data_IF_337649026077
#
_entry.id   IF_337649026077
#
_cell.length_a   1.000
_cell.length_b   1.000
_cell.length_c   1.000
_cell.angle_alpha   90.00
_cell.angle_beta   90.00
_cell.angle_gamma   90.00
#
_symmetry.space_group_name_H-M   'P 1'
#
loop_
_entity.id
_entity.type
_entity.pdbx_description
1 polymer ?
#
# COMPACT_ATOMS: atom_id res chain seq x y z
N UNK A 1 90.79 -9.37 -0.14
CA UNK A 1 90.03 -9.09 -0.81
C UNK A 1 89.83 -9.21 -2.90
N UNK A 2 89.79 -10.74 -3.27
CA UNK A 2 89.43 -10.73 -4.47
C UNK A 2 88.21 -11.41 -4.75
N UNK A 3 87.44 -12.00 -4.25
CA UNK A 3 86.11 -12.56 -4.48
C UNK A 3 85.11 -11.55 -4.58
N UNK A 4 85.25 -9.84 -4.45
CA UNK A 4 84.04 -9.44 -4.52
C UNK A 4 83.99 -8.76 -6.26
N UNK A 5 84.46 -9.05 -6.78
CA UNK A 5 84.65 -8.50 -8.55
C UNK A 5 84.05 -9.43 -9.14
N UNK A 6 83.20 -10.66 -8.87
CA UNK A 6 82.70 -11.49 -9.57
C UNK A 6 80.68 -11.34 -9.25
N UNK A 7 80.41 -10.65 -7.91
CA UNK A 7 79.68 -10.93 -7.78
C UNK A 7 78.77 -9.56 -7.66
N UNK A 8 79.91 -8.19 -8.63
CA UNK A 8 79.11 -7.31 -8.71
C UNK A 8 78.55 -6.97 -9.69
N UNK A 9 78.25 -7.81 -10.71
CA UNK A 9 77.33 -7.72 -11.77
C UNK A 9 76.10 -8.22 -11.32
N UNK A 10 75.81 -9.38 -10.42
CA UNK A 10 74.68 -10.28 -10.38
C UNK A 10 74.24 -8.77 -9.01
N UNK A 11 74.74 -8.55 -8.21
CA UNK A 11 74.56 -6.88 -7.27
C UNK A 11 73.64 -6.09 -7.84
N UNK A 12 74.41 -5.69 -9.17
CA UNK A 12 73.81 -4.90 -9.93
C UNK A 12 72.12 -4.97 -10.48
N UNK A 13 72.35 -6.06 -11.02
CA UNK A 13 71.06 -6.50 -11.38
C UNK A 13 69.70 -7.34 -10.24
N UNK A 14 70.23 -8.09 -9.46
CA UNK A 14 69.18 -7.66 -8.21
C UNK A 14 68.54 -6.58 -7.64
N UNK A 15 69.55 -5.29 -7.75
CA UNK A 15 69.17 -4.47 -7.42
C UNK A 15 68.00 -3.53 -8.39
N UNK A 16 68.17 -3.57 -9.55
CA UNK A 16 67.64 -3.12 -10.88
C UNK A 16 66.38 -3.64 -11.02
N UNK A 17 66.39 -5.17 -10.77
CA UNK A 17 65.43 -6.04 -10.44
C UNK A 17 64.46 -5.21 -8.93
N UNK A 18 64.90 -5.21 -8.05
CA UNK A 18 64.52 -4.65 -6.70
C UNK A 18 63.86 -2.73 -6.82
N UNK A 19 64.51 -2.38 -7.67
CA UNK A 19 63.86 -1.16 -8.17
C UNK A 19 62.77 -1.32 -8.68
N UNK A 20 62.75 -2.12 -10.35
CA UNK A 20 61.91 -1.83 -10.68
C UNK A 20 60.51 -2.53 -9.88
N UNK A 21 60.74 -3.75 -9.19
CA UNK A 21 59.25 -4.22 -8.81
C UNK A 21 58.65 -3.19 -7.63
N UNK A 22 59.38 -2.08 -6.71
CA UNK A 22 59.40 -1.54 -5.85
C UNK A 22 58.38 -0.35 -6.98
N UNK A 23 59.19 0.06 -7.65
CA UNK A 23 58.53 1.51 -8.54
C UNK A 23 57.34 1.08 -9.09
N UNK A 24 57.33 -0.28 -10.18
CA UNK A 24 56.01 -1.36 -10.64
C UNK A 24 55.06 -1.11 -9.45
N UNK A 25 55.39 -1.57 -8.42
CA UNK A 25 54.10 -2.02 -7.27
C UNK A 25 53.70 -0.35 -6.92
N UNK A 26 54.45 0.66 -6.14
CA UNK A 26 53.78 1.67 -6.21
C UNK A 26 53.19 2.42 -7.60
N UNK A 27 53.32 2.26 -8.89
CA UNK A 27 53.15 3.08 -9.99
C UNK A 27 51.52 2.13 -10.36
N UNK A 28 51.46 0.53 -10.16
CA UNK A 28 50.11 -0.58 -10.14
C UNK A 28 49.26 0.30 -8.82
N UNK A 29 49.64 0.57 -7.58
CA UNK A 29 48.91 1.09 -6.76
C UNK A 29 48.52 2.48 -6.93
N UNK A 30 49.31 3.41 -7.30
CA UNK A 30 48.55 5.02 -8.20
C UNK A 30 47.94 4.60 -9.07
N UNK A 31 47.99 3.42 -10.01
CA UNK A 31 46.98 3.97 -10.99
C UNK A 31 45.57 3.20 -10.29
N UNK A 32 45.73 1.93 -9.62
CA UNK A 32 44.47 1.41 -9.38
C UNK A 32 43.30 2.51 -8.22
N UNK A 33 44.40 3.47 -7.69
CA UNK A 33 43.85 4.65 -6.75
C UNK A 33 42.98 5.85 -7.12
N UNK A 34 43.97 5.99 -9.01
CA UNK A 34 43.46 7.09 -10.08
C UNK A 34 41.81 6.13 -10.64
N UNK A 35 41.61 5.00 -10.68
CA UNK A 35 40.59 4.48 -11.21
C UNK A 35 39.19 4.13 -10.16
N UNK A 36 40.07 4.07 -9.13
CA UNK A 36 38.90 4.33 -8.06
C UNK A 36 38.12 5.37 -7.86
N UNK A 37 39.03 5.99 -8.00
CA UNK A 37 38.47 7.58 -8.15
C UNK A 37 37.74 8.43 -9.00
N UNK A 38 38.51 8.06 -10.05
CA UNK A 38 37.78 8.74 -11.75
C UNK A 38 36.28 7.62 -11.30
N UNK A 39 36.47 6.39 -10.84
CA UNK A 39 34.67 5.78 -10.52
C UNK A 39 33.62 6.74 -10.08
N UNK A 40 34.41 6.75 -8.62
CA UNK A 40 33.65 7.78 -7.71
C UNK A 40 33.29 8.81 -8.74
N UNK A 41 33.77 9.63 -9.39
CA UNK A 41 33.10 10.93 -9.79
C UNK A 41 32.51 10.47 -10.47
N UNK A 42 32.37 9.81 -11.98
CA UNK A 42 31.25 9.07 -13.14
C UNK A 42 30.49 8.65 -12.06
N UNK A 43 30.33 7.96 -10.96
CA UNK A 43 29.25 7.48 -10.17
C UNK A 43 28.25 8.57 -9.41
N UNK A 44 28.99 9.68 -9.32
CA UNK A 44 28.22 11.12 -8.43
C UNK A 44 28.01 11.90 -9.47
N UNK A 45 28.92 12.14 -10.83
CA UNK A 45 27.83 12.57 -12.18
C UNK A 45 27.14 12.41 -12.41
N UNK A 46 27.06 10.75 -12.49
CA UNK A 46 25.65 10.03 -13.04
C UNK A 46 24.79 10.08 -12.46
N UNK A 47 24.59 10.11 -10.64
CA UNK A 47 24.03 10.06 -9.63
C UNK A 47 23.20 11.77 -9.71
N UNK A 48 24.10 12.80 -9.78
CA UNK A 48 23.82 14.46 -10.10
C UNK A 48 22.77 14.47 -11.40
N UNK A 49 23.30 13.70 -12.14
CA UNK A 49 22.64 14.01 -13.87
C UNK A 49 21.17 13.32 -13.37
N UNK A 50 20.82 12.49 -12.92
CA UNK A 50 19.55 11.51 -12.79
C UNK A 50 18.87 12.06 -11.60
N UNK A 51 19.05 13.11 -10.73
CA UNK A 51 18.65 13.92 -9.29
C UNK A 51 17.74 14.91 -10.34
N UNK A 52 18.99 15.82 -11.44
CA UNK A 52 18.31 16.96 -12.26
C UNK A 52 17.35 16.35 -13.59
N UNK A 53 17.58 15.21 -14.15
CA UNK A 53 16.84 14.45 -15.28
C UNK A 53 15.05 14.18 -14.21
N UNK A 54 15.04 13.29 -12.98
CA UNK A 54 14.11 13.79 -12.34
C UNK A 54 13.33 14.88 -12.12
N UNK A 55 13.89 15.68 -11.92
CA UNK A 55 13.68 17.33 -11.41
C UNK A 55 12.75 17.59 -12.95
N UNK A 56 13.71 17.30 -14.00
CA UNK A 56 13.13 17.94 -15.54
C UNK A 56 13.73 19.48 -15.16
N UNK A 57 14.76 19.83 -14.72
CA UNK A 57 15.20 20.98 -14.45
C UNK A 57 16.13 21.46 -13.24
N UNK A 58 17.15 22.22 -13.47
CA UNK A 58 17.99 22.51 -12.79
C UNK A 58 19.42 22.38 -13.49
N UNK A 59 20.50 22.80 -12.96
CA UNK A 59 22.00 22.55 -13.40
C UNK A 59 23.16 22.22 -12.26
N UNK A 60 22.52 22.11 -11.33
CA UNK A 60 23.50 21.52 -9.63
C UNK A 60 23.04 20.97 -8.73
N UNK A 61 23.04 19.89 -8.25
CA UNK A 61 22.79 19.58 -6.92
C UNK A 61 23.90 19.73 -5.91
N UNK A 62 23.40 19.77 -4.60
CA UNK A 62 24.18 20.12 -3.37
C UNK A 62 23.30 19.62 -2.75
N UNK A 63 24.43 18.95 -2.23
CA UNK A 63 23.51 17.81 -0.74
C UNK A 63 22.78 18.75 -0.10
N UNK A 64 22.04 18.38 1.18
CA UNK A 64 21.48 19.18 2.34
C UNK A 64 21.69 18.33 3.38
N UNK A 65 21.44 18.31 4.66
CA UNK A 65 21.84 18.01 5.74
C UNK A 65 20.77 17.78 6.53
N UNK A 66 19.71 17.79 5.78
CA UNK A 66 18.35 17.29 7.01
C UNK A 66 18.60 16.24 7.38
N UNK A 67 17.55 16.31 8.65
CA UNK A 67 17.79 15.33 9.70
C UNK A 67 16.55 14.52 9.43
N UNK A 68 16.46 13.53 10.18
CA UNK A 68 15.28 12.12 9.63
C UNK A 68 14.01 12.53 11.23
N UNK A 69 12.76 12.53 10.45
CA UNK A 69 11.52 12.78 11.83
C UNK A 69 10.95 11.45 12.09
N UNK A 70 10.81 11.77 13.28
CA UNK A 70 10.43 10.68 13.75
C UNK A 70 9.19 9.94 14.05
N UNK A 71 9.06 9.41 12.65
CA UNK A 71 7.20 9.41 12.55
C UNK A 71 7.02 7.81 12.03
N UNK A 72 6.16 6.84 12.83
CA UNK A 72 6.04 5.72 12.44
C UNK A 72 4.98 5.80 11.82
N UNK A 73 4.85 4.41 11.16
CA UNK A 73 3.73 4.07 9.89
C UNK A 73 3.79 2.64 10.05
N UNK A 74 2.93 2.14 9.36
CA UNK A 74 2.49 0.74 9.39
C UNK A 74 2.85 -0.07 8.42
N UNK A 75 3.50 -1.84 9.01
CA UNK A 75 4.37 -2.39 8.02
C UNK A 75 3.52 -3.35 6.94
N UNK A 76 3.45 -2.55 5.85
CA UNK A 76 2.60 -3.63 4.98
C UNK A 76 2.75 -5.41 5.42
N UNK A 77 0.90 -5.45 5.27
CA UNK A 77 0.60 -6.88 5.72
C UNK A 77 0.70 -7.53 7.60
N UNK A 78 0.82 -6.08 8.04
CA UNK A 78 0.83 -6.68 9.16
C UNK A 78 0.16 -5.42 10.37
N UNK A 79 -1.25 -5.74 10.93
CA UNK A 79 -2.35 -4.87 11.54
C UNK A 79 -1.31 -3.83 12.52
N UNK A 80 -0.53 -4.16 13.37
CA UNK A 80 -0.31 -3.76 14.70
C UNK A 80 1.59 -3.71 14.80
N UNK A 81 1.83 -3.67 13.79
CA UNK A 81 3.25 -3.26 13.72
C UNK A 81 3.62 -2.12 12.74
N UNK A 82 4.66 -0.84 13.39
CA UNK A 82 5.16 -0.19 12.77
C UNK A 82 6.51 -0.03 13.02
N UNK A 83 6.94 1.19 12.26
CA UNK A 83 8.31 1.22 11.55
C UNK A 83 8.72 2.77 11.35
N UNK A 84 9.78 3.24 11.35
CA UNK A 84 10.15 4.65 10.81
C UNK A 84 10.58 4.44 9.52
N UNK A 85 9.99 5.15 8.36
CA UNK A 85 11.35 5.54 7.08
C UNK A 85 12.58 6.06 7.62
N UNK A 86 13.47 6.11 6.97
CA UNK A 86 15.26 6.40 6.88
C UNK A 86 14.96 7.56 5.83
N UNK A 87 15.81 8.53 6.06
CA UNK A 87 15.89 9.52 4.98
C UNK A 87 18.14 9.29 4.98
N UNK A 88 17.77 8.81 3.97
CA UNK A 88 19.54 8.31 3.43
C UNK A 88 20.24 9.09 2.84
N UNK A 89 19.50 10.25 2.12
CA UNK A 89 19.41 11.42 1.80
C UNK A 89 18.90 12.43 1.73
N UNK A 90 19.34 13.79 1.01
CA UNK A 90 18.30 14.94 0.71
C UNK A 90 19.37 15.95 -0.10
N UNK A 91 18.92 16.25 -0.95
CA UNK A 91 19.85 16.93 -1.99
C UNK A 91 18.46 18.17 -2.44
N UNK A 92 19.22 19.40 -2.69
CA UNK A 92 18.89 20.75 -3.62
C UNK A 92 19.39 20.84 -4.65
N UNK A 93 18.31 20.64 -5.95
CA UNK A 93 18.34 21.01 -7.02
C UNK A 93 18.32 22.90 -7.63
N UNK A 94 19.60 23.29 -8.06
CA UNK A 94 19.96 25.19 -8.13
C UNK A 94 19.66 25.43 -9.63
N UNK A 95 18.97 26.56 -9.86
CA UNK A 95 19.12 26.64 -11.52
C UNK A 95 20.57 27.19 -11.85
N UNK A 96 20.62 28.40 -12.94
CA UNK A 96 21.80 28.58 -13.47
C UNK A 96 22.06 29.79 -12.62
N UNK A 97 21.10 30.54 -11.78
CA UNK A 97 22.04 31.16 -10.59
C UNK A 97 22.00 31.08 -9.53
N UNK A 98 22.14 30.27 -9.30
CA UNK A 98 22.26 29.16 -7.52
C UNK A 98 21.09 29.46 -6.81
N UNK A 99 19.90 29.72 -7.38
CA UNK A 99 18.71 29.64 -6.53
C UNK A 99 17.86 28.11 -6.45
N UNK A 100 17.40 28.23 -5.48
CA UNK A 100 17.04 26.87 -5.30
C UNK A 100 15.67 26.36 -5.62
N UNK A 101 15.26 25.43 -6.71
CA UNK A 101 14.14 25.21 -7.39
C UNK A 101 13.08 24.15 -6.96
N UNK A 102 14.48 22.90 -6.45
CA UNK A 102 13.73 21.66 -6.19
C UNK A 102 14.15 21.29 -5.03
N UNK A 103 13.57 20.14 -4.08
CA UNK A 103 14.27 19.19 -3.18
C UNK A 103 13.73 17.94 -2.94
N UNK A 104 15.18 17.04 -3.00
CA UNK A 104 14.88 15.91 -3.30
C UNK A 104 15.27 14.53 -2.09
N UNK A 105 14.47 14.15 -1.43
CA UNK A 105 14.77 13.22 -0.27
C UNK A 105 14.86 11.89 -0.96
N UNK A 106 15.68 11.34 -0.98
CA UNK A 106 16.15 9.74 -0.99
C UNK A 106 15.66 8.98 0.37
N UNK A 107 14.46 8.19 0.88
CA UNK A 107 13.67 7.29 1.77
C UNK A 107 13.76 6.30 1.53
N UNK A 108 14.20 5.34 2.89
CA UNK A 108 14.12 3.72 2.81
C UNK A 108 12.79 3.28 3.61
N UNK A 109 11.75 2.48 3.16
CA UNK A 109 11.06 2.30 3.05
C UNK A 109 10.86 0.98 3.22
N UNK A 110 9.84 0.21 3.81
CA UNK A 110 9.50 -1.27 4.21
C UNK A 110 8.80 -1.99 2.84
N UNK A 111 8.56 -2.37 1.95
CA UNK A 111 7.36 -3.55 1.22
C UNK A 111 7.37 -4.48 1.53
N UNK A 112 7.38 -5.61 0.74
CA UNK A 112 7.43 -7.30 1.33
C UNK A 112 8.27 -7.18 2.26
N UNK A 113 9.63 -6.88 1.55
CA UNK A 113 10.89 -6.70 2.33
C UNK A 113 11.19 -5.40 2.54
N UNK A 114 12.83 -5.42 3.41
CA UNK A 114 13.08 -4.01 4.22
C UNK A 114 14.17 -3.56 2.57
N UNK A 115 14.08 -2.18 2.82
CA UNK A 115 15.34 -1.49 2.33
C UNK A 115 15.01 -1.28 0.66
N UNK A 116 13.67 -0.89 0.70
CA UNK A 116 13.00 -0.16 -0.97
C UNK A 116 13.78 1.32 -0.52
N UNK A 117 14.44 1.40 -1.22
CA UNK A 117 14.92 3.20 -1.48
C UNK A 117 14.20 4.24 -2.83
N UNK A 118 13.93 4.80 -2.69
CA UNK A 118 13.49 6.14 -3.66
C UNK A 118 13.67 7.46 -3.59
N UNK A 119 13.59 7.97 -4.72
CA UNK A 119 13.90 9.15 -4.55
C UNK A 119 12.57 9.79 -4.62
N UNK A 120 12.26 11.22 -4.28
CA UNK A 120 11.01 12.35 -4.35
C UNK A 120 11.21 13.42 -4.77
N UNK A 121 11.06 13.76 -5.44
CA UNK A 121 11.32 15.06 -6.33
C UNK A 121 10.08 16.16 -5.86
N UNK A 122 10.59 17.26 -5.05
CA UNK A 122 9.65 18.22 -4.66
C UNK A 122 9.74 19.96 -5.47
N UNK A 123 8.70 20.20 -5.96
CA UNK A 123 8.79 21.89 -6.66
C UNK A 123 8.44 22.80 -5.64
N UNK A 124 9.57 23.25 -5.41
CA UNK A 124 9.64 25.09 -4.45
C UNK A 124 8.53 25.70 -4.73
N UNK A 125 8.14 25.81 -6.33
CA UNK A 125 7.15 27.09 -7.20
C UNK A 125 6.28 26.74 -6.68
N UNK A 126 6.11 25.49 -6.96
CA UNK A 126 4.49 24.48 -7.13
C UNK A 126 3.39 23.99 -5.70
N UNK A 127 5.11 23.46 -4.85
CA UNK A 127 4.41 22.52 -3.51
C UNK A 127 3.65 21.28 -4.23
N UNK A 128 4.12 21.08 -5.58
CA UNK A 128 4.32 19.80 -6.30
C UNK A 128 5.09 18.37 -5.93
N UNK A 129 4.78 17.62 -5.87
CA UNK A 129 5.83 16.16 -5.79
C UNK A 129 5.98 15.77 -8.04
N UNK A 130 7.29 16.11 -8.09
CA UNK A 130 7.10 16.36 -9.78
C UNK A 130 7.51 14.72 -9.71
N UNK A 131 7.84 13.87 -9.55
CA UNK A 131 8.36 12.55 -9.82
C UNK A 131 9.06 12.05 -8.75
N UNK A 132 8.95 10.89 -8.89
CA UNK A 132 9.41 9.37 -8.29
C UNK A 132 10.78 8.64 -8.76
N UNK A 133 11.71 8.19 -8.13
CA UNK A 133 12.84 7.49 -8.16
C UNK A 133 13.34 6.61 -8.39
N UNK A 134 12.83 5.21 -8.40
CA UNK A 134 13.35 3.92 -7.54
C UNK A 134 15.03 3.67 -7.61
N UNK A 135 15.60 3.81 -6.71
CA UNK A 135 17.47 3.41 -6.76
C UNK A 135 17.40 2.18 -6.30
N UNK A 136 17.19 1.76 -5.42
CA UNK A 136 17.29 0.11 -4.92
C UNK A 136 15.72 -0.46 -4.29
N UNK A 137 15.66 -1.52 -4.30
CA UNK A 137 14.64 -2.66 -3.77
C UNK A 137 15.46 -3.78 -3.37
N UNK A 138 15.09 -4.64 -2.58
CA UNK A 138 15.09 -5.61 -2.05
C UNK A 138 13.60 -6.66 -2.39
N UNK A 139 12.86 -6.13 -3.42
CA UNK A 139 11.63 -6.85 -3.63
C UNK A 139 11.73 -8.56 -4.40
N UNK A 140 10.75 -9.25 -4.26
CA UNK A 140 10.97 -10.11 -5.58
C UNK A 140 10.20 -9.74 -6.63
N UNK A 141 11.27 -9.83 -7.61
CA UNK A 141 11.35 -9.09 -9.36
C UNK A 141 10.58 -9.30 -10.19
N UNK A 142 9.82 -10.33 -10.13
CA UNK A 142 8.26 -10.86 -10.79
C UNK A 142 7.09 -9.90 -10.00
N UNK A 143 7.11 -9.85 -8.69
CA UNK A 143 5.79 -9.05 -8.38
C UNK A 143 6.34 -7.29 -8.78
N UNK A 144 7.33 -7.02 -8.44
CA UNK A 144 7.59 -5.62 -8.66
C UNK A 144 7.47 -5.08 -10.09
N UNK A 145 7.85 -5.99 -10.95
CA UNK A 145 7.83 -5.92 -12.30
C UNK A 145 6.07 -5.31 -12.84
N UNK A 146 5.75 -5.61 -12.13
CA UNK A 146 4.18 -4.93 -12.29
C UNK A 146 3.78 -4.12 -11.45
N UNK A 147 4.66 -3.27 -11.49
CA UNK A 147 4.19 -1.52 -10.78
C UNK A 147 5.31 -1.00 -12.51
N UNK A 148 4.09 -0.82 -13.35
CA UNK A 148 4.59 -0.20 -14.71
C UNK A 148 4.36 1.28 -14.30
N UNK A 149 4.73 2.40 -15.39
CA UNK A 149 4.60 3.74 -16.05
C UNK A 149 2.86 3.79 -15.65
N UNK A 150 2.03 3.13 -15.41
CA UNK A 150 0.83 3.62 -15.35
C UNK A 150 0.63 4.17 -13.42
N UNK A 151 1.58 3.41 -12.93
CA UNK A 151 1.67 3.70 -11.45
C UNK A 151 2.59 4.37 -11.09
N UNK A 152 3.73 5.09 -11.79
CA UNK A 152 4.52 6.14 -11.46
C UNK A 152 4.34 7.63 -11.87
N UNK A 153 3.11 6.88 -12.68
CA UNK A 153 2.59 8.44 -13.12
C UNK A 153 1.79 8.81 -12.26
N UNK A 154 1.39 8.04 -11.11
CA UNK A 154 0.08 8.75 -10.06
C UNK A 154 0.79 9.55 -9.41
N UNK A 155 2.47 9.56 -9.25
CA UNK A 155 3.34 10.87 -8.56
C UNK A 155 3.87 12.22 -9.38
N UNK A 156 3.26 12.21 -10.49
CA UNK A 156 3.68 13.35 -11.03
C UNK A 156 2.70 14.39 -11.03
N UNK A 157 3.28 15.50 -10.99
CA UNK A 157 3.02 16.82 -10.38
C UNK A 157 1.95 16.77 -9.19
N UNK A 158 1.90 15.72 -8.24
CA UNK A 158 1.03 15.43 -7.29
C UNK A 158 0.76 16.78 -6.53
N UNK A 159 -0.39 17.33 -6.19
CA UNK A 159 -0.06 18.48 -4.92
C UNK A 159 -0.19 17.94 -3.89
N UNK A 160 1.11 18.80 -3.18
CA UNK A 160 1.09 18.64 -1.46
C UNK A 160 0.19 19.10 -1.04
N UNK A 161 -0.68 19.75 -1.21
CA UNK A 161 -1.65 20.83 -0.59
C UNK A 161 -2.98 19.50 -0.69
N UNK A 162 -2.64 17.98 -1.48
CA UNK A 162 -4.45 17.12 -1.58
C UNK A 162 -4.02 16.41 -0.20
N UNK A 163 -5.28 16.64 0.22
CA UNK A 163 -5.38 16.11 1.30
C UNK A 163 -5.45 14.56 1.69
N UNK A 164 -6.36 13.76 0.44
CA UNK A 164 -6.49 12.30 0.09
C UNK A 164 -4.52 11.89 -0.58
N UNK A 165 -3.71 12.62 0.03
CA UNK A 165 -2.32 12.40 -0.55
C UNK A 165 -2.02 10.32 -0.39
N UNK A 166 -2.68 10.04 -1.03
CA UNK A 166 -1.84 8.79 -1.33
C UNK A 166 -1.69 8.10 -3.07
N UNK A 167 -1.64 7.03 -2.97
CA UNK A 167 -1.68 6.10 -4.72
C UNK A 167 -2.71 5.28 -4.44
N UNK A 168 -3.10 4.45 -5.50
CA UNK A 168 -3.57 3.16 -5.86
C UNK A 168 -2.12 2.32 -6.29
N UNK A 169 -2.70 0.74 -5.09
CA UNK A 169 -1.87 -0.34 -4.90
C UNK A 169 -2.13 -0.82 -6.11
N UNK A 170 -1.16 -1.81 -7.14
CA UNK A 170 -1.07 -2.68 -7.72
C UNK A 170 -1.94 -3.73 -7.62
N UNK A 171 -2.25 -4.87 -7.97
CA UNK A 171 -2.90 -5.97 -7.44
C UNK A 171 -1.20 -6.76 -7.99
N UNK A 172 -1.00 -7.46 -7.00
CA UNK A 172 0.37 -8.62 -7.04
C UNK A 172 1.36 -7.91 -6.65
N UNK A 173 1.43 -6.69 -6.70
CA UNK A 173 2.42 -5.38 -5.87
C UNK A 173 2.66 -4.39 -4.58
N UNK A 174 1.12 -5.13 -4.08
CA UNK A 174 0.42 -4.21 -3.22
C UNK A 174 1.58 -3.61 -2.01
N UNK A 175 2.18 -4.57 -1.28
CA UNK A 175 3.06 -4.23 -0.34
C UNK A 175 4.31 -3.40 -0.98
N UNK A 176 4.63 -3.55 -1.90
CA UNK A 176 5.89 -2.60 -2.65
C UNK A 176 4.91 -1.18 -3.08
N UNK A 177 3.81 -1.23 -3.51
CA UNK A 177 2.95 0.05 -3.46
C UNK A 177 3.30 0.58 -2.72
N UNK A 178 2.36 0.06 -1.29
CA UNK A 178 2.37 0.68 0.02
C UNK A 178 3.96 1.43 0.25
N UNK A 179 4.68 0.52 0.26
CA UNK A 179 6.06 1.05 0.42
C UNK A 179 6.53 2.71 0.21
N UNK A 180 5.74 2.66 -1.61
CA UNK A 180 6.05 3.95 -2.32
C UNK A 180 5.10 5.04 -1.38
N UNK A 181 4.08 4.46 -1.26
CA UNK A 181 2.55 5.49 -0.91
C UNK A 181 3.25 6.24 0.35
N UNK A 182 4.40 4.85 1.80
CA UNK A 182 4.79 5.37 2.87
C UNK A 182 5.82 6.61 2.51
N UNK A 183 6.85 6.50 1.25
CA UNK A 183 7.82 7.23 1.16
C UNK A 183 7.07 8.87 0.73
N UNK A 184 6.18 8.83 0.02
CA UNK A 184 5.46 10.25 -0.70
C UNK A 184 4.76 10.81 0.54
N UNK A 185 4.37 10.03 1.77
CA UNK A 185 3.89 10.69 2.93
C UNK A 185 5.18 11.33 3.56
N UNK A 186 5.89 10.56 3.80
CA UNK A 186 7.14 10.94 4.91
C UNK A 186 8.08 11.90 3.95
N UNK A 187 8.00 11.86 2.57
CA UNK A 187 8.34 13.11 1.63
C UNK A 187 7.63 14.38 2.00
N UNK A 188 6.33 14.38 2.06
CA UNK A 188 5.64 15.47 2.50
C UNK A 188 5.44 16.08 3.63
N UNK A 189 6.14 15.31 4.52
CA UNK A 189 6.35 16.14 6.19
C UNK A 189 7.63 16.06 6.19
N UNK A 190 8.86 15.31 5.41
CA UNK A 190 10.16 15.65 5.75
C UNK A 190 9.72 17.66 5.34
N UNK A 191 9.28 17.71 4.15
CA UNK A 191 8.99 19.15 3.26
C UNK A 191 8.28 20.06 4.08
N UNK A 192 7.54 19.58 4.50
CA UNK A 192 6.67 20.57 5.61
C UNK A 192 7.44 21.21 6.83
N UNK A 193 8.27 20.52 7.59
CA UNK A 193 9.49 20.71 8.30
C UNK A 193 10.14 21.50 7.66
N UNK A 194 10.86 21.07 6.60
CA UNK A 194 12.00 21.86 6.35
C UNK A 194 11.82 22.66 5.17
N UNK A 195 10.85 23.27 4.90
CA UNK A 195 10.42 24.45 4.24
C UNK A 195 9.14 25.08 4.07
N UNK A 196 8.49 24.79 6.16
CA UNK A 196 7.90 25.91 6.73
C UNK A 196 6.38 25.18 5.83
N UNK A 197 6.16 24.21 5.09
CA UNK A 197 5.11 23.97 4.30
C UNK A 197 3.75 23.49 5.51
N UNK A 198 2.76 24.27 5.35
CA UNK A 198 1.49 23.67 6.48
C UNK A 198 0.68 22.44 5.51
N UNK A 199 1.13 21.05 6.16
CA UNK A 199 -0.06 20.09 5.61
C UNK A 199 -1.51 20.55 5.82
N UNK A 200 -2.62 20.25 4.85
CA UNK A 200 -3.85 20.69 5.30
C UNK A 200 -4.26 19.87 5.87
N UNK A 201 -4.70 19.92 7.31
CA UNK A 201 -5.44 19.67 8.21
C UNK A 201 -6.79 19.13 7.46
N UNK A 202 -7.46 18.20 7.61
CA UNK A 202 -9.19 17.79 7.47
C UNK A 202 -9.22 17.12 8.93
N UNK A 203 -10.54 17.66 9.02
CA UNK A 203 -11.38 17.50 10.31
C UNK A 203 -12.09 16.97 9.93
N UNK A 204 -12.64 15.32 10.12
CA UNK A 204 -13.40 14.34 9.93
C UNK A 204 -13.53 13.48 10.91
N UNK A 205 -14.93 12.88 11.22
CA UNK A 205 -15.37 11.86 12.15
C UNK A 205 -16.19 10.91 11.52
N UNK A 206 -16.19 9.63 11.40
CA UNK A 206 -17.01 8.87 10.69
C UNK A 206 -17.92 8.55 12.24
N UNK A 207 -19.16 9.13 12.21
CA UNK A 207 -19.21 8.88 13.37
C UNK A 207 -20.29 7.44 13.74
N UNK A 208 -20.93 6.78 12.50
CA UNK A 208 -21.91 5.72 12.35
C UNK A 208 -21.58 5.02 10.84
N UNK A 209 -21.29 3.70 11.11
CA UNK A 209 -21.99 2.83 9.61
C UNK A 209 -22.87 2.01 9.61
N UNK A 210 -24.15 2.35 9.56
CA UNK A 210 -24.97 0.94 9.50
C UNK A 210 -25.23 0.41 7.79
N UNK A 211 -25.80 -0.66 8.12
CA UNK A 211 -26.77 -1.32 6.59
C UNK A 211 -27.91 -0.70 6.48
N UNK A 212 -27.99 -0.27 5.19
CA UNK A 212 -29.14 0.03 4.62
C UNK A 212 -30.56 -1.59 4.47
N UNK A 213 -31.16 -1.98 4.80
CA UNK A 213 -32.49 -3.51 4.83
C UNK A 213 -33.68 -2.72 3.87
N UNK A 214 -33.43 -1.37 3.47
CA UNK A 214 -34.73 -1.43 2.81
C UNK A 214 -34.83 -2.15 1.65
N UNK A 215 -35.72 -3.23 1.20
CA UNK A 215 -35.71 -4.33 0.35
C UNK A 215 -35.62 -3.50 -1.41
N UNK A 216 -35.63 -2.35 -1.65
CA UNK A 216 -36.02 -1.75 -2.72
C UNK A 216 -34.50 -1.30 -2.85
N UNK A 217 -33.81 -1.00 -2.12
CA UNK A 217 -32.67 -0.02 -2.31
C UNK A 217 -31.51 -0.92 -1.50
N UNK A 218 -31.46 -2.04 -1.11
CA UNK A 218 -30.35 -2.74 -0.18
C UNK A 218 -29.07 -2.90 -1.23
N UNK A 219 -29.06 -2.97 -2.20
CA UNK A 219 -28.42 -3.54 -3.29
C UNK A 219 -27.66 -2.33 -3.64
N UNK A 220 -28.18 -1.63 -3.82
CA UNK A 220 -27.59 -0.23 -4.61
C UNK A 220 -26.83 0.81 -3.83
N UNK A 221 -27.81 0.80 -2.68
CA UNK A 221 -27.41 2.00 -1.67
C UNK A 221 -27.29 1.01 -0.23
N UNK A 222 -26.46 0.04 -0.12
CA UNK A 222 -26.11 -1.01 0.98
C UNK A 222 -25.60 -0.46 2.32
N UNK A 223 -25.24 0.93 2.23
CA UNK A 223 -24.53 1.59 3.35
C UNK A 223 -25.22 2.95 3.73
N UNK A 224 -26.07 3.46 4.88
CA UNK A 224 -26.06 4.68 5.27
C UNK A 224 -24.88 4.77 6.24
N UNK A 225 -24.09 5.96 6.32
CA UNK A 225 -23.39 6.55 6.92
C UNK A 225 -23.16 8.20 7.20
N UNK A 226 -23.18 7.99 8.46
CA UNK A 226 -23.22 9.49 9.13
C UNK A 226 -21.27 10.16 9.52
N UNK A 227 -21.53 11.08 9.03
CA UNK A 227 -20.22 11.78 8.91
C UNK A 227 -19.95 13.19 9.48
N UNK A 228 -19.84 13.42 10.52
CA UNK A 228 -18.95 14.86 11.02
C UNK A 228 -17.49 15.80 10.20
N UNK A 229 -17.56 16.46 9.25
CA UNK A 229 -16.43 16.59 8.59
C UNK A 229 -16.54 18.72 8.70
N UNK A 230 -15.45 18.88 8.00
CA UNK A 230 -14.96 20.58 8.16
C UNK A 230 -14.67 20.96 9.10
N UNK A 231 -13.59 22.11 9.14
CA UNK A 231 -13.74 23.14 10.58
C UNK A 231 -14.99 23.64 10.82
N UNK A 232 -15.99 23.60 10.63
CA UNK A 232 -17.53 23.98 11.29
C UNK A 232 -18.37 22.82 11.31
N UNK A 233 -17.84 21.60 11.71
CA UNK A 233 -18.61 20.74 12.58
C UNK A 233 -20.16 20.43 11.59
N UNK A 234 -19.68 20.50 10.33
CA UNK A 234 -20.52 20.16 8.80
C UNK A 234 -21.02 18.66 9.35
N UNK A 235 -22.62 18.28 9.57
CA UNK A 235 -23.40 17.07 9.61
C UNK A 235 -23.45 16.26 7.83
N UNK A 236 -23.17 15.42 7.82
CA UNK A 236 -23.49 14.47 6.58
C UNK A 236 -24.14 13.07 7.25
N UNK A 237 -25.78 12.63 6.74
CA UNK A 237 -25.84 11.42 6.78
C UNK A 237 -26.21 11.05 5.02
N UNK A 238 -25.71 9.81 4.69
CA UNK A 238 -25.88 9.47 2.99
C UNK A 238 -25.65 7.79 2.93
N UNK A 239 -26.44 7.90 1.75
CA UNK A 239 -26.36 6.41 1.10
C UNK A 239 -24.72 6.30 0.62
N UNK A 240 -23.71 5.10 0.46
CA UNK A 240 -22.97 4.86 0.09
C UNK A 240 -23.30 3.39 -1.09
N UNK A 241 -22.60 2.75 -1.69
CA UNK A 241 -22.31 1.46 -2.53
C UNK A 241 -21.23 0.74 -2.25
N UNK A 242 -21.50 -0.51 -2.18
CA UNK A 242 -20.38 -1.45 -2.10
C UNK A 242 -18.76 -1.07 -2.63
N UNK A 243 -18.72 -0.41 -3.37
CA UNK A 243 -17.35 0.52 -3.25
C UNK A 243 -17.11 1.71 -2.49
N UNK A 244 -17.68 2.28 -1.56
CA UNK A 244 -17.96 3.29 -1.28
C UNK A 244 -17.92 4.51 -1.87
N UNK A 245 -18.91 4.80 -3.14
CA UNK A 245 -18.87 6.29 -3.83
C UNK A 245 -20.12 6.59 -3.06
N UNK A 246 -19.87 7.59 -2.54
CA UNK A 246 -21.51 8.54 -2.22
C UNK A 246 -22.84 8.39 -3.21
N UNK A 247 -23.79 7.69 -3.00
CA UNK A 247 -24.87 7.50 -3.76
C UNK A 247 -25.91 8.74 -3.80
N UNK A 248 -26.53 9.34 -2.30
CA UNK A 248 -27.53 9.93 -2.34
C UNK A 248 -27.03 10.23 -0.93
N UNK A 249 -27.24 11.58 -1.10
CA UNK A 249 -27.30 12.58 0.50
C UNK A 249 -28.88 12.42 0.89
N UNK A 250 -28.79 12.13 2.55
CA UNK A 250 -30.07 11.65 3.37
C UNK A 250 -30.23 13.08 3.77
N UNK A 251 -29.28 13.62 4.73
CA UNK A 251 -29.41 14.97 5.29
C UNK A 251 -27.67 15.84 5.57
N UNK A 252 -27.71 17.03 5.23
CA UNK A 252 -26.16 17.80 4.75
C UNK A 252 -26.36 18.62 3.59
N UNK A 253 -25.09 18.52 3.53
CA UNK A 253 -24.99 19.32 2.41
C UNK A 253 -24.35 17.92 1.58
N UNK A 254 -23.60 18.10 0.10
CA UNK A 254 -22.76 17.17 -0.36
C UNK A 254 -21.73 17.75 -0.17
N UNK A 255 -20.22 17.15 0.23
CA UNK A 255 -18.91 17.28 0.78
C UNK A 255 -18.42 17.60 -0.89
N UNK A 256 -17.51 18.28 -0.63
CA UNK A 256 -16.56 18.04 -2.04
C UNK A 256 -15.45 17.03 -2.11
N UNK A 257 -15.72 16.77 -3.58
CA UNK A 257 -14.25 15.53 -4.35
C UNK A 257 -13.18 15.22 -3.15
N UNK A 258 -12.83 15.71 -2.41
CA UNK A 258 -11.88 15.96 -1.57
C UNK A 258 -11.84 15.01 -0.33
N UNK A 259 -13.22 15.53 -0.17
CA UNK A 259 -13.78 14.44 1.63
C UNK A 259 -14.39 13.15 0.96
N UNK A 260 -15.13 13.27 -0.34
CA UNK A 260 -15.68 11.87 -1.33
C UNK A 260 -14.25 11.02 -1.30
N UNK A 261 -13.43 11.49 -1.66
CA UNK A 261 -11.99 10.22 -1.71
C UNK A 261 -11.80 10.03 -0.68
N UNK A 262 -11.43 11.08 0.37
CA UNK A 262 -11.17 10.62 2.17
C UNK A 262 -12.14 9.30 2.38
N UNK A 263 -13.71 9.84 2.52
CA UNK A 263 -14.37 8.81 2.84
C UNK A 263 -14.46 7.56 1.92
N UNK A 264 -14.29 7.66 0.83
CA UNK A 264 -13.90 5.98 0.56
C UNK A 264 -12.81 5.11 1.02
N UNK A 265 -11.71 6.30 1.34
CA UNK A 265 -10.47 5.39 1.79
C UNK A 265 -10.58 4.75 3.10
N UNK A 266 -11.21 5.58 4.15
CA UNK A 266 -11.67 5.37 5.09
C UNK A 266 -12.64 4.53 5.84
N UNK A 267 -13.72 4.40 4.94
CA UNK A 267 -15.10 3.64 5.37
C UNK A 267 -14.39 2.02 5.54
N UNK A 268 -14.03 1.67 4.51
CA UNK A 268 -13.18 0.41 4.73
C UNK A 268 -12.47 -0.15 5.54
N UNK A 269 -12.13 0.60 6.40
CA UNK A 269 -11.71 0.60 8.14
C UNK A 269 -12.16 0.57 8.81
N UNK A 270 -13.15 0.61 9.05
CA UNK A 270 -14.34 1.34 10.03
C UNK A 270 -14.08 -0.24 10.89
N UNK A 271 -14.84 0.25 12.22
CA UNK A 271 -15.04 -1.23 13.09
C UNK A 271 -16.54 -0.99 13.21
N UNK A 272 -17.59 -0.43 13.10
CA UNK A 272 -18.79 -0.11 13.10
C UNK A 272 -19.28 -1.83 12.43
N UNK A 273 -18.93 -1.68 11.17
CA UNK A 273 -19.92 -2.98 10.16
C UNK A 273 -18.55 -3.45 9.92
N UNK A 274 -18.80 -5.29 9.25
CA UNK A 274 -17.90 -5.84 8.48
C UNK A 274 -17.83 -5.85 6.93
N UNK A 275 -17.28 -4.90 6.51
CA UNK A 275 -17.93 -4.52 5.01
C UNK A 275 -17.23 -5.42 4.37
N UNK A 276 -16.76 -6.48 4.21
CA UNK A 276 -16.11 -7.33 3.99
C UNK A 276 -16.93 -8.60 3.03
N UNK A 277 -18.33 -8.56 3.36
CA UNK A 277 -19.09 -8.93 3.51
C UNK A 277 -19.98 -8.28 3.15
N UNK A 278 -20.99 -8.43 1.85
CA UNK A 278 -22.10 -7.57 1.42
C UNK A 278 -23.37 -8.24 0.09
N UNK A 279 -23.94 -7.57 0.60
CA UNK A 279 -25.32 -8.05 -0.81
C UNK A 279 -25.26 -8.02 -1.82
N UNK A 280 -24.86 -8.60 -2.85
CA UNK A 280 -24.86 -8.20 -4.26
C UNK A 280 -26.19 -8.32 -5.23
N UNK A 281 -27.02 -9.13 -4.89
CA UNK A 281 -28.46 -9.16 -5.69
C UNK A 281 -29.51 -9.80 -4.30
N UNK A 282 -30.37 -9.05 -4.63
CA UNK A 282 -32.10 -9.23 -3.45
C UNK A 282 -33.24 -9.13 -4.88
N UNK A 283 -34.13 -10.84 -4.89
CA UNK A 283 -34.86 -10.79 -5.97
C UNK A 283 -35.62 -10.89 -4.79
N UNK A 284 -37.12 -9.66 -4.58
CA UNK A 284 -37.77 -9.98 -3.56
C UNK A 284 -39.59 -11.18 -4.10
N UNK A 285 -39.43 -11.15 -5.41
CA UNK A 285 -40.56 -11.94 -6.34
C UNK A 285 -40.00 -13.55 -6.05
N UNK A 286 -38.58 -13.95 -6.34
CA UNK A 286 -38.13 -15.27 -6.14
C UNK A 286 -37.79 -15.40 -4.77
N UNK A 287 -37.44 -14.64 -3.95
CA UNK A 287 -37.65 -14.33 -2.89
C UNK A 287 -35.91 -14.97 -2.22
N UNK A 288 -35.28 -14.28 -3.34
CA UNK A 288 -33.70 -15.24 -2.79
C UNK A 288 -32.75 -13.77 -2.43
N UNK A 289 -31.74 -13.81 -1.41
CA UNK A 289 -30.51 -13.16 -1.27
C UNK A 289 -29.04 -13.42 -1.75
N UNK A 290 -28.26 -12.52 -2.28
CA UNK A 290 -26.94 -13.16 -2.94
C UNK A 290 -26.14 -12.38 -1.88
N UNK A 291 -25.55 -13.13 -1.45
CA UNK A 291 -24.15 -12.47 -0.31
C UNK A 291 -22.87 -13.03 -0.61
N UNK A 292 -22.41 -12.15 -0.45
CA UNK A 292 -20.67 -12.11 -1.18
C UNK A 292 -19.72 -12.05 -0.12
N UNK A 293 -18.74 -12.69 0.31
CA UNK A 293 -17.54 -12.21 1.21
C UNK A 293 -16.15 -12.56 0.77
N UNK A 294 -14.98 -12.06 1.21
CA UNK A 294 -13.75 -12.59 0.80
C UNK A 294 -13.33 -13.92 1.41
N UNK A 295 -12.54 -14.99 1.10
CA UNK A 295 -12.07 -16.22 2.49
C UNK A 295 -10.81 -16.06 1.84
N UNK A 296 -10.45 -17.58 1.99
CA UNK A 296 -9.07 -17.94 1.87
C UNK A 296 -8.00 -17.36 0.47
N UNK A 297 -6.97 -16.56 0.53
CA UNK A 297 -6.36 -16.15 -0.65
C UNK A 297 -7.05 -14.91 -1.09
N UNK A 298 -8.15 -14.35 -0.47
CA UNK A 298 -8.74 -13.25 -1.12
C UNK A 298 -9.49 -13.67 -2.35
N UNK A 299 -9.90 -14.86 -2.30
CA UNK A 299 -11.05 -15.27 -3.32
C UNK A 299 -12.05 -15.37 -2.41
N UNK A 300 -13.19 -15.42 -3.40
CA UNK A 300 -14.91 -14.69 -3.40
C UNK A 300 -15.16 -16.03 -2.84
N UNK A 301 -16.19 -15.95 -1.82
CA UNK A 301 -17.14 -17.17 -1.63
C UNK A 301 -18.52 -16.01 -1.72
N UNK A 302 -19.48 -16.64 -2.97
CA UNK A 302 -20.92 -15.98 -3.32
C UNK A 302 -21.65 -17.53 -2.63
N UNK A 303 -23.18 -16.87 -1.78
CA UNK A 303 -24.27 -18.03 -1.30
C UNK A 303 -25.30 -17.10 -1.68
N UNK A 304 -26.00 -18.05 -2.44
CA UNK A 304 -27.56 -17.73 -2.63
C UNK A 304 -28.36 -18.31 -1.53
N UNK A 305 -29.45 -17.49 -1.00
CA UNK A 305 -29.90 -18.14 0.29
C UNK A 305 -31.51 -17.53 -0.77
N UNK A 306 -31.53 -19.28 -0.61
CA UNK A 306 -33.48 -19.47 -1.04
C UNK A 306 -34.44 -18.65 0.60
N UNK A 307 -35.11 -17.64 0.39
CA UNK A 307 -35.94 -17.55 1.84
C UNK A 307 -37.34 -18.27 1.37
N UNK A 308 -37.77 -18.42 2.57
CA UNK A 308 -39.52 -19.00 2.75
C UNK A 308 -40.34 -17.48 2.57
N UNK A 309 -41.59 -17.83 2.72
CA UNK A 309 -42.77 -17.21 2.43
C UNK A 309 -42.95 -15.69 3.08
N UNK A 310 -42.52 -15.97 4.06
CA UNK A 310 -42.48 -14.71 4.98
C UNK A 310 -41.44 -13.56 4.99
N UNK A 311 -40.59 -14.76 4.74
CA UNK A 311 -38.73 -13.18 4.70
C UNK A 311 -38.05 -13.63 5.74
N UNK A 312 -38.28 -14.46 6.70
CA UNK A 312 -38.12 -14.72 8.11
C UNK A 312 -37.49 -15.72 8.58
N UNK A 313 -36.89 -16.89 7.66
CA UNK A 313 -35.60 -18.15 7.50
C UNK A 313 -35.80 -18.38 5.77
N UNK A 314 -34.58 -19.03 6.25
CA UNK A 314 -34.01 -19.34 5.15
C UNK A 314 -33.89 -21.30 4.69
N UNK A 315 -34.86 -21.58 3.68
CA UNK A 315 -35.33 -22.55 2.94
C UNK A 315 -34.09 -23.68 2.08
N UNK A 316 -33.39 -22.91 1.50
CA UNK A 316 -32.05 -23.49 0.96
C UNK A 316 -31.09 -22.38 0.44
N UNK A 317 -29.67 -22.93 0.34
CA UNK A 317 -28.71 -22.20 -0.03
C UNK A 317 -27.96 -23.12 -1.42
N UNK A 318 -27.54 -22.27 -1.71
CA UNK A 318 -26.30 -22.46 -3.71
C UNK A 318 -25.14 -22.03 -3.14
N UNK A 319 -23.78 -22.36 -2.95
CA UNK A 319 -22.23 -22.21 -2.70
C UNK A 319 -21.78 -21.89 -3.69
N UNK A 320 -21.05 -21.32 -3.86
CA UNK A 320 -20.22 -20.75 -5.21
C UNK A 320 -19.04 -20.48 -4.44
N UNK A 321 -17.54 -21.12 -4.83
CA UNK A 321 -16.15 -20.71 -4.00
C UNK A 321 -15.12 -21.06 -4.96
N UNK A 322 -14.06 -20.17 -5.38
CA UNK A 322 -13.28 -20.21 -6.46
C UNK A 322 -11.64 -20.85 -5.58
N UNK A 323 -12.23 -21.00 -3.68
CA UNK A 323 -10.85 -21.28 -3.08
C UNK A 323 -10.54 -22.59 -3.26
N UNK A 324 -8.90 -22.85 -2.89
CA UNK A 324 -8.58 -23.73 -3.53
C UNK A 324 -7.45 -24.87 -1.75
N UNK A 325 -8.48 -25.06 -1.46
CA UNK A 325 -7.52 -25.50 0.24
C UNK A 325 -6.59 -27.20 -0.25
N UNK A 326 -6.06 -26.79 -1.58
CA UNK A 326 -4.66 -27.70 -1.36
C UNK A 326 -3.78 -27.57 -0.46
N UNK A 327 -3.42 -28.82 0.11
CA UNK A 327 -2.45 -29.32 0.91
C UNK A 327 -1.31 -28.65 1.14
N UNK A 328 -0.48 -28.28 -0.25
CA UNK A 328 0.88 -27.92 -0.09
C UNK A 328 0.53 -25.99 0.36
N UNK A 329 -0.29 -25.40 0.46
CA UNK A 329 -0.47 -24.06 1.64
C UNK A 329 -1.25 -24.67 2.29
N UNK A 330 -1.58 -25.97 2.82
CA UNK A 330 -2.80 -25.45 4.22
C UNK A 330 -2.30 -26.49 4.61
N UNK A 331 -0.87 -26.93 5.67
CA UNK A 331 -0.44 -28.30 5.99
C UNK A 331 -1.67 -28.55 6.99
N UNK A 332 -2.56 -28.24 8.17
CA UNK A 332 -3.04 -28.39 8.42
C UNK A 332 -4.78 -28.77 8.37
N UNK A 333 -4.83 -28.66 7.26
CA UNK A 333 -6.48 -28.95 6.67
C UNK A 333 -6.47 -30.37 6.21
N UNK A 334 -7.67 -31.18 6.71
CA UNK A 334 -7.47 -32.50 6.27
C UNK A 334 -8.69 -33.06 5.54
N UNK A 335 -9.61 -32.17 5.10
CA UNK A 335 -10.98 -32.48 4.16
C UNK A 335 -11.28 -32.70 3.38
N UNK A 336 -12.60 -32.26 2.79
CA UNK A 336 -12.58 -32.81 1.43
C UNK A 336 -12.06 -31.32 -0.08
N UNK A 337 -12.28 -31.72 -1.28
CA UNK A 337 -11.87 -30.86 -1.79
C UNK A 337 -13.36 -29.40 -1.76
N UNK A 338 -13.18 -28.19 -2.12
CA UNK A 338 -13.86 -27.29 -2.40
C UNK A 338 -14.56 -27.51 -3.03
N UNK A 339 -16.26 -27.53 -2.26
CA UNK A 339 -16.67 -26.23 -1.25
C UNK A 339 -16.78 -27.34 -0.28
N UNK A 340 -16.22 -28.12 0.29
CA UNK A 340 -16.29 -28.70 1.64
C UNK A 340 -16.45 -28.28 3.06
N UNK A 341 -15.69 -26.88 3.15
CA UNK A 341 -15.71 -26.07 4.85
C UNK A 341 -17.14 -25.65 4.46
N UNK A 342 -17.46 -25.01 3.42
CA UNK A 342 -18.41 -24.11 3.08
C UNK A 342 -20.18 -24.96 3.04
N UNK A 343 -19.72 -26.05 2.71
CA UNK A 343 -20.72 -27.28 3.15
C UNK A 343 -20.88 -27.76 3.71
N UNK A 344 -20.25 -27.91 4.64
CA UNK A 344 -20.38 -28.06 5.82
C UNK A 344 -21.09 -27.39 7.06
N UNK A 345 -20.76 -25.68 6.70
CA UNK A 345 -21.55 -24.44 7.10
C UNK A 345 -22.94 -24.52 6.89
N UNK A 346 -23.06 -24.82 5.62
CA UNK A 346 -24.65 -24.72 4.73
C UNK A 346 -25.45 -25.65 5.80
N UNK A 347 -24.95 -27.05 6.00
CA UNK A 347 -25.18 -28.19 6.37
C UNK A 347 -25.61 -27.87 8.03
N UNK A 348 -25.31 -27.23 8.72
CA UNK A 348 -25.26 -26.97 10.02
C UNK A 348 -26.44 -25.87 10.04
N UNK A 349 -25.97 -24.99 9.35
CA UNK A 349 -27.17 -23.65 9.72
C UNK A 349 -28.59 -24.18 9.04
N UNK A 350 -28.82 -25.10 8.00
CA UNK A 350 -29.77 -25.63 7.70
C UNK A 350 -30.59 -26.53 8.87
N UNK A 351 -29.77 -26.94 9.52
CA UNK A 351 -30.17 -27.90 10.50
C UNK A 351 -31.04 -27.40 12.00
N UNK A 352 -29.78 -26.10 12.25
CA UNK A 352 -30.28 -25.64 14.19
C UNK A 352 -29.89 -24.15 13.77
N UNK A 353 -29.92 -23.12 12.73
CA UNK A 353 -30.24 -22.08 12.69
C UNK A 353 -29.15 -21.07 13.32
N UNK A 354 -28.41 -22.12 14.25
CA UNK A 354 -26.94 -21.23 15.17
C UNK A 354 -25.55 -21.16 15.16
N UNK A 355 -24.50 -20.92 16.15
CA UNK A 355 -23.46 -20.53 15.79
C UNK A 355 -22.88 -22.02 15.52
N UNK A 356 -21.81 -22.15 14.35
CA UNK A 356 -21.05 -23.52 13.87
C UNK A 356 -19.27 -23.35 14.68
N UNK A 357 -19.33 -24.72 15.48
CA UNK A 357 -17.87 -24.84 15.43
C UNK A 357 -16.96 -24.69 14.11
N UNK A 358 -15.97 -23.67 14.46
CA UNK A 358 -14.73 -23.55 13.29
C UNK A 358 -14.31 -25.21 13.01
N UNK A 359 -14.35 -25.43 11.51
CA UNK A 359 -13.55 -26.43 11.13
C UNK A 359 -11.87 -26.45 11.14
N UNK A 360 -11.44 -26.91 11.81
CA UNK A 360 -9.51 -26.96 12.41
C UNK A 360 -9.30 -27.36 10.78
N UNK A 361 -8.05 -25.73 10.59
CA UNK A 361 -7.09 -25.77 9.34
C UNK A 361 -7.97 -25.01 8.49
N UNK A 362 -9.25 -24.71 8.57
CA UNK A 362 -9.94 -23.51 7.87
C UNK A 362 -10.32 -22.17 8.19
N UNK A 363 -9.96 -21.21 8.82
CA UNK A 363 -9.95 -20.93 9.97
C UNK A 363 -10.49 -19.22 8.87
N UNK A 364 -9.71 -19.20 8.21
CA UNK A 364 -10.25 -17.80 7.15
C UNK A 364 -11.02 -17.99 6.33
N UNK A 365 -11.82 -19.37 5.58
CA UNK A 365 -12.98 -19.55 5.07
C UNK A 365 -13.78 -19.50 6.14
N UNK A 366 -13.85 -20.05 7.45
CA UNK A 366 -14.95 -20.35 8.43
C UNK A 366 -15.53 -18.89 8.65
N UNK A 367 -14.47 -17.88 9.27
CA UNK A 367 -14.33 -17.05 9.82
C UNK A 367 -15.24 -15.96 8.84
N UNK A 368 -14.99 -16.59 7.51
CA UNK A 368 -15.67 -15.28 6.44
C UNK A 368 -17.48 -16.41 6.15
N UNK A 369 -17.68 -17.81 5.96
CA UNK A 369 -19.31 -18.08 5.90
C UNK A 369 -19.63 -17.51 7.22
N UNK A 370 -18.70 -17.65 8.96
CA UNK A 370 -19.60 -16.64 10.05
C UNK A 370 -20.65 -15.59 9.82
N UNK A 371 -20.09 -14.45 8.96
CA UNK A 371 -19.97 -13.07 8.51
C UNK A 371 -20.98 -13.04 7.79
N UNK A 372 -20.88 -14.17 6.71
CA UNK A 372 -22.10 -14.54 5.72
C UNK A 372 -23.40 -14.57 6.62
N UNK A 373 -23.43 -15.69 7.51
CA UNK A 373 -24.66 -15.89 8.06
C UNK A 373 -24.94 -14.74 9.00
N UNK A 374 -24.32 -14.27 10.09
CA UNK A 374 -24.58 -12.97 10.67
C UNK A 374 -25.45 -12.02 9.70
N UNK A 375 -24.86 -11.35 8.47
CA UNK A 375 -25.77 -10.63 7.30
C UNK A 375 -27.16 -11.06 6.98
N UNK A 376 -26.90 -12.73 6.60
CA UNK A 376 -28.52 -12.79 6.53
C UNK A 376 -29.27 -12.84 7.44
N UNK A 377 -29.04 -13.09 8.76
CA UNK A 377 -29.86 -13.16 9.83
C UNK A 377 -30.49 -11.94 9.74
N UNK A 378 -29.09 -10.87 10.03
CA UNK A 378 -29.68 -9.13 9.67
C UNK A 378 -30.94 -9.08 9.02
N UNK A 379 -30.52 -9.74 7.77
CA UNK A 379 -31.63 -9.63 6.75
C UNK A 379 -32.56 -9.56 6.93
N UNK A 380 -32.92 -10.99 7.38
CA UNK A 380 -33.63 -11.40 7.96
C UNK A 380 -34.95 -10.37 9.20
N UNK A 381 -34.39 -10.57 9.94
CA UNK A 381 -34.49 -9.54 10.97
C UNK A 381 -35.44 -8.31 10.56
N UNK A 382 -34.53 -7.60 9.63
CA UNK A 382 -35.03 -6.41 9.51
C UNK A 382 -36.23 -6.13 7.85
N UNK A 383 -36.34 -7.08 7.08
CA UNK A 383 -37.47 -7.89 6.22
C UNK A 383 -38.52 -7.97 6.65
N UNK A 384 -38.68 -8.68 7.63
CA UNK A 384 -40.07 -9.42 8.37
C UNK A 384 -40.16 -7.90 9.50
N UNK A 385 -40.06 -6.51 9.30
CA UNK A 385 -40.85 -5.49 9.72
C UNK A 385 -40.49 -5.24 11.36
N UNK A 386 -39.23 -5.71 11.17
CA UNK A 386 -38.29 -4.87 12.42
C UNK A 386 -37.87 -3.35 12.14
N UNK A 387 -38.99 -2.73 12.82
CA UNK A 387 -38.77 -1.09 12.71
C UNK A 387 -39.29 -0.21 11.80
N UNK A 388 -40.33 -0.15 11.45
CA UNK A 388 -40.86 1.75 11.25
C UNK A 388 -41.96 1.75 12.32
#
# INVERSE_FOLDING_TARGET
MKNFKNYFPVIIISVVLVVIFVLGGMFSRYMTTQIDVHAEEQAIIEFNNSMIELVGAGEKVVEANYLDLEKEYLIPGFENQTYNPELTGSYKILNELDEEIAVVYIITTVGKFDGLKAAYAISLETNQLIDVLMIENNETQSYFDTLRAEFYEQFVDKDLNDVVFTIDTVAGATYSSLAFDTGMKYARELYARDYNFEIPSIVYEITNVERNYDAATLVDKPYIVSITYDLDNKELVAYFDNEFNLVEVITGETPTETYLALFKNELPATTFIDVKTYITAFDETNKTVTIETLGYGGKAITVVFQLNDTLDSVESMAITTTQTYDSDYNEGYTGGPNPAVENAYRDQYLADGTYIDSIGGATITSNAMIRIFDLVNDVLDNLNGGGN
#
